data_IF_610821249434
#
_entry.id   IF_610821249434
#
_cell.length_a   1.000
_cell.length_b   1.000
_cell.length_c   1.000
_cell.angle_alpha   90.00
_cell.angle_beta   90.00
_cell.angle_gamma   90.00
#
_symmetry.space_group_name_H-M   'P 1'
#
loop_
_entity.id
_entity.type
_entity.pdbx_description
1 polymer ?
#
# COMPACT_ATOMS: atom_id res chain seq x y z
N UNK A 1 6.89 -31.38 -21.80
CA UNK A 1 8.27 -31.27 -21.81
C UNK A 1 8.82 -29.43 -21.22
N UNK A 2 9.89 -30.00 -20.53
CA UNK A 2 10.38 -28.38 -19.66
C UNK A 2 11.68 -27.57 -20.59
N UNK A 3 10.92 -26.45 -20.81
CA UNK A 3 12.33 -25.93 -21.59
C UNK A 3 13.34 -25.98 -21.78
N UNK A 4 14.16 -26.14 -22.44
CA UNK A 4 15.65 -25.77 -22.00
C UNK A 4 16.09 -24.91 -21.36
N UNK A 5 17.09 -25.56 -20.12
CA UNK A 5 17.67 -24.45 -19.31
C UNK A 5 18.45 -23.35 -20.20
N UNK A 6 18.16 -22.13 -20.31
CA UNK A 6 19.23 -21.22 -20.60
C UNK A 6 20.51 -20.89 -19.98
N UNK A 7 21.54 -21.06 -19.93
CA UNK A 7 22.70 -20.96 -19.52
C UNK A 7 23.20 -19.69 -19.88
N UNK A 8 23.80 -19.14 -18.80
CA UNK A 8 23.90 -17.27 -18.75
C UNK A 8 24.58 -17.19 -20.53
N UNK A 9 25.35 -18.17 -20.51
CA UNK A 9 26.39 -18.72 -21.78
C UNK A 9 25.66 -18.05 -23.18
N UNK A 10 24.11 -18.94 -23.04
CA UNK A 10 23.47 -18.91 -23.74
C UNK A 10 22.52 -17.42 -24.26
N UNK A 11 22.89 -16.88 -22.87
CA UNK A 11 21.72 -15.32 -22.66
C UNK A 11 23.12 -14.67 -23.55
N UNK A 12 23.99 -14.92 -23.28
CA UNK A 12 25.53 -13.81 -24.05
C UNK A 12 25.01 -14.32 -25.80
N UNK A 13 24.45 -15.57 -25.94
CA UNK A 13 24.63 -15.99 -27.21
C UNK A 13 23.50 -15.32 -28.11
N UNK A 14 22.26 -15.30 -27.55
CA UNK A 14 21.06 -14.28 -28.05
C UNK A 14 21.31 -13.34 -27.86
N UNK A 15 21.79 -12.06 -27.17
CA UNK A 15 22.24 -11.48 -27.34
C UNK A 15 22.98 -11.26 -28.20
N UNK A 16 23.99 -10.92 -28.71
CA UNK A 16 24.71 -11.56 -29.66
C UNK A 16 24.33 -11.39 -31.14
N UNK A 17 23.42 -12.68 -31.22
CA UNK A 17 22.33 -12.94 -32.38
C UNK A 17 21.52 -11.61 -33.18
N UNK A 18 21.14 -10.89 -31.96
CA UNK A 18 20.27 -9.51 -32.07
C UNK A 18 18.84 -10.31 -32.34
N UNK A 19 18.90 -11.61 -31.72
CA UNK A 19 16.98 -11.92 -31.78
C UNK A 19 16.18 -10.97 -30.56
N UNK A 20 15.32 -10.73 -31.35
CA UNK A 20 13.91 -10.00 -30.06
C UNK A 20 13.64 -11.24 -29.13
N UNK A 21 14.12 -11.09 -28.18
CA UNK A 21 13.65 -11.85 -26.78
C UNK A 21 13.64 -11.11 -25.50
N UNK A 22 13.24 -11.25 -24.58
CA UNK A 22 12.60 -10.61 -23.51
C UNK A 22 14.32 -10.56 -22.73
N UNK A 23 15.46 -10.58 -22.59
CA UNK A 23 16.63 -10.04 -21.91
C UNK A 23 16.21 -10.04 -20.44
N UNK A 24 15.86 -9.35 -19.96
CA UNK A 24 15.62 -9.30 -18.39
C UNK A 24 14.65 -9.94 -17.71
N UNK A 25 13.59 -10.46 -18.60
CA UNK A 25 13.25 -11.65 -17.99
C UNK A 25 13.74 -13.11 -18.42
N UNK A 26 14.27 -13.21 -19.10
CA UNK A 26 14.82 -14.91 -19.57
C UNK A 26 16.36 -14.66 -18.18
N UNK A 27 17.15 -13.42 -18.14
CA UNK A 27 18.14 -13.29 -17.16
C UNK A 27 17.70 -13.79 -15.84
N UNK A 28 16.21 -12.68 -15.77
CA UNK A 28 15.52 -13.15 -14.02
C UNK A 28 15.37 -14.83 -14.09
N UNK A 29 14.64 -15.57 -14.86
CA UNK A 29 14.29 -16.39 -14.68
C UNK A 29 15.86 -17.57 -14.05
N UNK A 30 16.46 -17.10 -15.22
CA UNK A 30 17.90 -17.99 -14.85
C UNK A 30 18.45 -17.92 -13.36
N UNK A 31 18.75 -16.22 -13.38
CA UNK A 31 19.22 -16.26 -11.75
C UNK A 31 18.40 -16.78 -10.81
N UNK A 32 17.08 -16.53 -10.92
CA UNK A 32 16.50 -16.77 -9.49
C UNK A 32 16.20 -18.88 -9.30
N UNK A 33 16.67 -19.17 -10.39
CA UNK A 33 16.66 -20.75 -10.55
C UNK A 33 18.23 -20.86 -9.68
N UNK A 34 19.63 -20.18 -10.25
CA UNK A 34 20.36 -20.44 -9.85
C UNK A 34 20.78 -20.23 -8.26
N UNK A 35 19.87 -19.53 -7.60
CA UNK A 35 19.48 -19.06 -6.48
C UNK A 35 18.51 -20.73 -5.73
N UNK A 36 18.02 -20.96 -6.48
CA UNK A 36 16.84 -22.24 -5.74
C UNK A 36 17.89 -23.35 -5.96
N UNK A 37 18.90 -23.68 -7.05
CA UNK A 37 19.41 -25.08 -7.00
C UNK A 37 20.90 -24.88 -5.84
N UNK A 38 21.53 -23.35 -5.45
CA UNK A 38 22.67 -23.50 -4.59
C UNK A 38 21.73 -23.83 -2.92
N UNK A 39 20.71 -23.28 -2.61
CA UNK A 39 19.38 -23.50 -1.39
C UNK A 39 19.35 -25.07 -1.48
N UNK A 40 19.10 -25.71 -2.52
CA UNK A 40 18.46 -27.19 -2.57
C UNK A 40 20.02 -28.05 -2.56
N UNK A 41 21.32 -27.43 -3.01
CA UNK A 41 22.62 -28.30 -2.54
C UNK A 41 23.03 -28.09 -1.45
N UNK A 42 22.60 -26.76 -0.78
CA UNK A 42 22.98 -26.89 0.52
C UNK A 42 21.94 -27.57 1.34
N UNK A 43 20.84 -28.10 1.10
CA UNK A 43 19.99 -29.07 2.38
C UNK A 43 20.26 -30.40 1.87
N UNK A 44 20.91 -30.70 0.59
CA UNK A 44 20.86 -31.98 0.20
C UNK A 44 22.12 -32.75 0.32
N UNK A 45 23.23 -32.24 0.07
CA UNK A 45 24.37 -32.28 0.41
C UNK A 45 25.13 -32.58 -0.98
N UNK A 46 24.13 -32.50 -2.33
CA UNK A 46 25.24 -32.78 -2.91
C UNK A 46 24.06 -31.96 -4.33
N UNK A 47 25.15 -31.33 -5.32
CA UNK A 47 25.22 -30.78 -6.67
C UNK A 47 23.77 -31.85 -7.52
N UNK A 48 23.29 -30.66 -8.10
CA UNK A 48 22.54 -31.32 -9.43
C UNK A 48 22.80 -32.74 -10.39
N UNK A 49 22.36 -33.90 -10.11
CA UNK A 49 23.17 -35.42 -10.95
C UNK A 49 24.35 -35.98 -10.28
N UNK A 50 24.64 -35.17 -9.16
CA UNK A 50 26.12 -35.78 -8.33
C UNK A 50 25.51 -36.89 -7.58
N UNK A 51 26.68 -37.99 -7.51
CA UNK A 51 26.16 -39.40 -6.71
C UNK A 51 27.43 -39.00 -5.62
N UNK A 52 26.92 -38.18 -4.45
CA UNK A 52 27.38 -38.31 -3.27
C UNK A 52 26.83 -38.75 -2.40
N UNK A 53 28.04 -39.67 -1.26
CA UNK A 53 27.73 -40.96 0.05
C UNK A 53 26.86 -40.01 1.34
N UNK A 54 27.61 -38.72 1.07
CA UNK A 54 27.25 -37.90 1.82
C UNK A 54 25.45 -37.06 1.99
N UNK A 55 24.86 -37.48 0.42
CA UNK A 55 23.71 -36.64 0.29
C UNK A 55 22.84 -37.53 1.24
N UNK A 56 22.04 -36.24 1.70
CA UNK A 56 20.98 -36.27 2.93
C UNK A 56 19.33 -36.66 2.31
N UNK A 57 19.52 -36.01 0.83
CA UNK A 57 18.12 -36.38 0.39
C UNK A 57 18.09 -36.35 -1.37
N UNK A 58 16.82 -37.09 -1.94
CA UNK A 58 16.96 -37.06 -3.52
C UNK A 58 16.00 -36.07 -4.44
N UNK A 59 15.82 -35.31 -4.83
CA UNK A 59 15.87 -34.52 -5.62
C UNK A 59 14.64 -35.46 -6.40
N UNK A 60 13.10 -34.45 -6.74
CA UNK A 60 11.81 -35.10 -7.18
C UNK A 60 11.21 -34.83 -8.25
N UNK A 61 12.37 -33.83 -8.74
CA UNK A 61 12.19 -32.80 -10.27
C UNK A 61 11.48 -31.69 -9.84
N UNK A 62 10.43 -31.10 -10.61
CA UNK A 62 10.05 -29.61 -10.07
C UNK A 62 8.96 -29.26 -10.31
N UNK A 63 7.96 -28.43 -9.63
CA UNK A 63 6.82 -27.96 -10.13
C UNK A 63 7.16 -26.22 -10.36
N UNK A 64 6.15 -26.02 -11.19
CA UNK A 64 5.70 -24.85 -11.66
C UNK A 64 5.38 -23.63 -10.51
N UNK A 65 5.94 -22.83 -10.31
CA UNK A 65 5.03 -21.62 -9.70
C UNK A 65 5.42 -19.99 -11.11
N UNK A 66 4.27 -19.68 -11.02
CA UNK A 66 3.83 -18.48 -11.32
C UNK A 66 4.35 -17.29 -10.42
N UNK A 67 5.32 -16.36 -10.50
CA UNK A 67 6.08 -15.31 -10.31
C UNK A 67 5.39 -14.44 -11.36
N UNK A 68 4.62 -12.78 -10.16
CA UNK A 68 4.60 -11.52 -11.27
C UNK A 68 5.33 -11.13 -10.66
N UNK A 69 6.10 -10.14 -11.88
CA UNK A 69 7.05 -9.24 -11.08
C UNK A 69 7.09 -7.77 -12.41
N UNK A 70 7.96 -7.13 -12.05
CA UNK A 70 7.74 -5.60 -13.06
C UNK A 70 8.17 -5.60 -14.50
N UNK A 71 8.96 -7.16 -14.50
CA UNK A 71 9.18 -7.32 -15.69
C UNK A 71 8.57 -8.25 -16.43
N UNK A 72 6.95 -8.72 -15.90
CA UNK A 72 6.16 -10.09 -16.42
C UNK A 72 6.36 -10.84 -15.68
N UNK A 73 5.11 -11.60 -15.65
CA UNK A 73 5.03 -12.68 -15.41
C UNK A 73 6.10 -14.10 -16.13
N UNK A 74 6.69 -14.55 -14.46
CA UNK A 74 7.69 -15.34 -14.60
C UNK A 74 7.23 -16.57 -14.29
N UNK A 75 7.79 -18.16 -14.91
CA UNK A 75 7.48 -19.30 -14.55
C UNK A 75 8.56 -19.98 -13.61
N UNK A 76 9.16 -19.94 -12.85
CA UNK A 76 9.63 -20.34 -11.52
C UNK A 76 9.16 -22.18 -12.00
N UNK A 77 10.36 -22.82 -11.92
CA UNK A 77 10.40 -24.42 -11.83
C UNK A 77 11.29 -24.55 -10.29
N UNK A 78 10.35 -24.52 -9.20
CA UNK A 78 11.05 -24.87 -8.05
C UNK A 78 10.99 -26.18 -8.14
N UNK A 79 12.27 -26.91 -7.54
CA UNK A 79 12.98 -28.21 -7.10
C UNK A 79 11.92 -28.50 -5.76
N UNK A 80 12.16 -29.89 -6.54
CA UNK A 80 11.07 -31.01 -4.94
C UNK A 80 12.40 -31.97 -4.57
N UNK A 81 12.19 -32.17 -3.27
CA UNK A 81 12.31 -32.90 -2.79
C UNK A 81 11.74 -34.65 -2.27
N UNK A 82 12.25 -35.35 -2.28
CA UNK A 82 11.60 -36.84 -2.38
C UNK A 82 10.98 -37.06 -0.34
N UNK A 83 11.98 -36.22 0.49
CA UNK A 83 11.16 -36.50 1.29
C UNK A 83 11.87 -34.72 1.72
N UNK A 84 10.64 -34.39 2.80
CA UNK A 84 10.96 -32.75 3.31
C UNK A 84 9.83 -31.68 2.34
N UNK A 85 9.76 -30.53 1.98
CA UNK A 85 9.85 -29.70 1.88
C UNK A 85 10.48 -28.35 1.54
N UNK A 86 10.64 -27.78 -0.02
CA UNK A 86 11.41 -27.08 -0.46
C UNK A 86 10.69 -26.21 -1.01
N UNK A 87 11.00 -24.58 -0.32
CA UNK A 87 10.10 -23.45 -0.47
C UNK A 87 11.76 -22.49 -0.86
N UNK A 88 11.74 -21.58 -2.01
CA UNK A 88 12.75 -21.30 -1.65
C UNK A 88 12.97 -19.18 -0.95
N UNK A 89 13.60 -19.41 -0.19
CA UNK A 89 13.94 -18.11 0.80
C UNK A 89 13.67 -16.61 0.17
N UNK A 90 13.63 -16.63 -0.96
CA UNK A 90 13.42 -15.34 -1.56
C UNK A 90 11.84 -15.42 -2.16
N UNK A 91 11.11 -15.59 -2.01
CA UNK A 91 9.93 -16.40 -2.37
C UNK A 91 8.76 -16.27 -0.81
N UNK A 92 7.62 -15.33 -1.09
CA UNK A 92 6.61 -15.15 -0.04
C UNK A 92 5.62 -16.47 -0.30
N UNK A 93 5.41 -17.58 0.67
CA UNK A 93 4.41 -18.49 0.85
C UNK A 93 2.96 -17.65 0.21
N UNK A 94 2.30 -18.03 -0.58
CA UNK A 94 0.77 -17.65 -1.29
C UNK A 94 1.44 -16.27 -1.91
N UNK A 95 2.41 -15.60 -1.99
CA UNK A 95 2.31 -14.43 -2.91
C UNK A 95 2.98 -14.93 -3.92
N UNK A 96 1.86 -13.78 -5.01
CA UNK A 96 2.13 -14.23 -6.73
C UNK A 96 3.11 -13.09 -7.20
N UNK A 97 2.95 -11.58 -6.61
CA UNK A 97 3.40 -10.62 -6.80
C UNK A 97 4.73 -10.28 -6.24
N UNK A 98 5.58 -9.41 -6.94
CA UNK A 98 6.46 -8.20 -6.28
C UNK A 98 5.85 -7.10 -5.76
N UNK A 99 6.61 -6.76 -4.43
CA UNK A 99 6.68 -5.23 -3.53
C UNK A 99 6.60 -4.23 -4.85
N UNK A 100 7.41 -3.90 -6.08
CA UNK A 100 7.05 -3.45 -6.91
C UNK A 100 5.72 -2.96 -7.01
N UNK A 101 5.40 -4.42 -8.02
CA UNK A 101 4.20 -4.65 -8.64
C UNK A 101 2.74 -4.02 -7.71
N UNK A 102 3.18 -4.51 -5.90
CA UNK A 102 2.05 -4.24 -5.16
C UNK A 102 2.41 -2.58 -4.76
N UNK A 103 3.16 -1.89 -5.07
CA UNK A 103 3.26 -0.62 -5.04
C UNK A 103 2.64 0.14 -6.08
N UNK A 104 2.90 -0.35 -7.13
CA UNK A 104 1.92 0.20 -8.61
C UNK A 104 0.57 0.01 -8.58
N UNK A 105 0.35 -0.78 -8.02
CA UNK A 105 -1.04 -1.05 -7.88
C UNK A 105 -2.03 -0.19 -6.62
N UNK A 106 -1.06 -0.10 -5.60
CA UNK A 106 -1.42 0.59 -4.95
C UNK A 106 -1.74 2.08 -4.79
N UNK A 107 -0.90 2.58 -5.70
CA UNK A 107 -0.15 4.11 -6.11
C UNK A 107 -1.83 3.97 -7.38
N UNK A 108 -1.84 3.48 -8.16
CA UNK A 108 -3.11 3.77 -8.86
C UNK A 108 -4.48 3.42 -8.82
N UNK A 109 -4.52 2.70 -7.35
CA UNK A 109 -5.74 3.01 -6.88
C UNK A 109 -5.93 3.98 -6.03
N UNK A 110 -4.94 4.62 -5.10
CA UNK A 110 -4.82 6.00 -4.37
C UNK A 110 -5.17 7.30 -5.39
N UNK A 111 -5.06 7.38 -6.79
CA UNK A 111 -4.97 8.08 -7.53
C UNK A 111 -6.27 7.75 -7.87
N UNK A 112 -7.34 7.46 -7.47
CA UNK A 112 -8.64 7.19 -8.35
C UNK A 112 -9.01 6.07 -9.70
N UNK A 113 -7.82 5.63 -9.83
CA UNK A 113 -7.70 4.86 -11.00
C UNK A 113 -8.59 3.08 -11.01
N UNK A 114 -9.64 2.95 -11.59
CA UNK A 114 -10.46 1.94 -11.21
C UNK A 114 -10.12 0.58 -10.97
N UNK A 115 -10.43 -0.59 -10.26
CA UNK A 115 -9.67 -1.77 -10.45
C UNK A 115 -9.73 -2.55 -11.70
N UNK A 116 -10.49 -2.20 -12.56
CA UNK A 116 -10.62 -2.49 -14.24
C UNK A 116 -9.28 -1.89 -15.31
N UNK A 117 -9.80 -0.71 -14.75
CA UNK A 117 -8.38 0.41 -15.10
C UNK A 117 -7.09 -0.09 -14.74
N UNK A 118 -6.92 -0.71 -13.34
CA UNK A 118 -5.21 -1.12 -12.77
C UNK A 118 -5.25 -2.67 -13.60
N UNK A 119 -6.20 -3.77 -13.83
CA UNK A 119 -6.25 -4.54 -14.54
C UNK A 119 -5.50 -3.97 -15.95
N UNK A 120 -5.90 -3.48 -16.73
CA UNK A 120 -5.56 -3.10 -17.96
C UNK A 120 -4.28 -2.58 -18.07
N UNK A 121 -3.87 -1.79 -16.91
CA UNK A 121 -2.34 -1.44 -16.63
C UNK A 121 -1.64 -2.36 -16.19
N UNK A 122 -1.56 -3.04 -15.70
CA UNK A 122 -0.94 -4.61 -15.22
C UNK A 122 -0.75 -5.49 -16.31
N UNK A 123 -1.62 -4.99 -17.15
CA UNK A 123 -1.72 -6.52 -18.31
C UNK A 123 -0.71 -5.02 -19.79
N UNK A 124 -0.87 -4.19 -19.55
CA UNK A 124 0.42 -3.24 -20.18
C UNK A 124 1.62 -3.77 -19.69
N UNK A 125 1.66 -3.83 -18.74
CA UNK A 125 3.67 -3.81 -18.01
C UNK A 125 3.80 -5.57 -18.41
N UNK A 126 2.72 -6.07 -19.78
CA UNK A 126 3.37 -7.33 -19.53
C UNK A 126 3.03 -8.55 -18.87
N UNK A 127 1.94 -8.22 -17.32
CA UNK A 127 1.42 -9.44 -16.58
C UNK A 127 0.47 -10.18 -16.74
N UNK A 128 0.34 -11.66 -17.18
CA UNK A 128 -1.25 -12.42 -17.87
C UNK A 128 -1.68 -12.28 -16.48
N UNK A 129 -2.70 -12.06 -16.17
CA UNK A 129 -3.75 -12.17 -15.43
C UNK A 129 -3.84 -12.33 -14.05
N UNK A 130 -3.02 -10.59 -13.53
CA UNK A 130 -3.61 -10.28 -12.39
C UNK A 130 -5.34 -10.11 -12.71
N UNK A 131 -6.23 -10.89 -11.85
CA UNK A 131 -7.58 -11.39 -11.77
C UNK A 131 -7.56 -9.45 -11.12
N UNK A 132 -8.67 -9.76 -11.15
CA UNK A 132 -9.59 -8.90 -10.07
C UNK A 132 -9.99 -8.55 -8.78
N UNK A 133 -9.69 -10.10 -8.49
CA UNK A 133 -9.87 -10.63 -7.21
C UNK A 133 -9.01 -10.07 -6.56
N UNK A 134 -7.54 -10.58 -7.54
CA UNK A 134 -6.14 -10.11 -6.86
C UNK A 134 -5.92 -8.59 -6.91
N UNK A 135 -6.38 -7.39 -7.50
CA UNK A 135 -6.09 -6.08 -7.71
C UNK A 135 -7.11 -5.52 -6.30
N UNK A 136 -8.26 -6.37 -6.06
CA UNK A 136 -9.38 -6.33 -5.12
C UNK A 136 -8.27 -6.61 -3.67
N UNK A 137 -7.78 -7.90 -3.67
CA UNK A 137 -6.95 -8.17 -2.25
C UNK A 137 -5.85 -7.34 -1.77
N UNK A 138 -4.90 -6.72 -2.73
CA UNK A 138 -4.17 -5.88 -2.72
C UNK A 138 -4.83 -4.57 -1.96
N UNK A 139 -5.65 -3.65 -2.74
CA UNK A 139 -6.58 -2.90 -2.21
C UNK A 139 -6.78 -3.10 -0.97
N UNK A 140 -7.02 -4.43 -0.55
CA UNK A 140 -7.89 -4.59 1.40
C UNK A 140 -6.84 -4.35 1.96
N UNK A 141 -5.02 -4.90 1.62
CA UNK A 141 -4.38 -4.88 2.54
C UNK A 141 -3.75 -3.36 2.90
N UNK A 142 -4.11 -1.98 1.67
CA UNK A 142 -3.80 -0.78 1.81
C UNK A 142 -5.09 0.02 3.00
N UNK A 143 -6.67 -1.09 2.26
CA UNK A 143 -7.30 -0.89 4.23
C UNK A 143 -7.19 -0.74 5.17
N UNK A 144 -6.36 -1.83 5.76
CA UNK A 144 -5.99 -2.40 6.43
C UNK A 144 -5.03 -1.50 7.16
N UNK A 145 -3.91 -1.34 6.48
CA UNK A 145 -3.23 0.41 6.81
C UNK A 145 -3.79 1.51 7.24
N UNK A 146 -5.02 1.69 6.75
CA UNK A 146 -5.61 2.73 6.89
C UNK A 146 -6.45 2.57 8.17
N UNK A 147 -6.74 1.31 8.48
CA UNK A 147 -7.63 1.04 9.38
C UNK A 147 -6.74 1.30 10.82
N UNK A 148 -5.26 0.56 10.46
CA UNK A 148 -4.72 0.81 11.51
C UNK A 148 -4.31 2.28 11.92
N UNK A 149 -3.53 2.63 10.98
CA UNK A 149 -3.64 4.24 11.54
C UNK A 149 -4.55 4.79 12.27
N UNK A 150 -6.03 4.70 11.86
CA UNK A 150 -7.04 5.19 12.29
C UNK A 150 -7.32 5.25 13.69
N UNK A 151 -6.96 3.55 14.04
CA UNK A 151 -7.22 3.10 15.22
C UNK A 151 -5.81 3.18 16.22
N UNK A 152 -4.61 3.76 16.06
CA UNK A 152 -3.34 3.82 16.46
C UNK A 152 -3.95 4.27 17.67
N UNK A 153 -2.98 4.33 18.82
CA UNK A 153 -3.01 4.81 20.21
C UNK A 153 -2.20 6.03 19.29
N UNK A 154 -2.59 7.35 20.41
CA UNK A 154 -1.39 8.49 20.51
C UNK A 154 -1.21 8.77 21.77
N UNK A 155 -0.08 8.77 21.64
CA UNK A 155 0.89 8.56 22.78
C UNK A 155 1.47 10.36 23.11
N UNK A 156 1.84 10.90 24.07
CA UNK A 156 2.22 12.04 24.37
C UNK A 156 0.77 13.34 24.60
N UNK A 157 1.20 14.64 24.65
CA UNK A 157 0.40 15.56 24.40
C UNK A 157 0.28 16.24 23.64
N UNK A 158 -0.74 16.91 22.99
CA UNK A 158 -0.60 18.07 22.00
C UNK A 158 -1.15 18.96 22.08
N UNK A 159 -0.66 20.06 22.60
CA UNK A 159 -0.89 21.86 22.91
C UNK A 159 -1.82 22.06 22.20
N UNK A 160 -1.51 21.89 20.50
CA UNK A 160 -2.07 22.33 19.88
C UNK A 160 -2.92 21.60 18.45
N UNK A 161 -4.10 21.97 17.93
CA UNK A 161 -5.25 20.86 16.92
C UNK A 161 -5.69 21.85 16.17
N UNK A 162 -5.11 21.45 14.67
CA UNK A 162 -5.81 21.63 13.80
C UNK A 162 -6.93 21.01 12.93
N UNK A 163 -8.10 21.63 12.67
CA UNK A 163 -9.42 20.34 12.27
C UNK A 163 -9.31 21.14 11.26
N UNK A 164 -9.62 20.34 9.93
CA UNK A 164 -9.79 20.67 8.93
C UNK A 164 -10.66 19.78 7.82
N UNK A 165 -11.83 20.25 6.97
CA UNK A 165 -12.67 19.09 6.19
C UNK A 165 -12.38 20.01 4.58
N UNK A 166 -11.97 18.95 3.57
CA UNK A 166 -12.40 19.30 2.68
C UNK A 166 -13.14 18.19 1.86
N UNK A 167 -14.04 18.41 0.68
CA UNK A 167 -14.97 17.89 0.02
C UNK A 167 -14.37 17.33 -1.61
N UNK A 168 -14.58 15.84 -1.49
CA UNK A 168 -14.41 15.33 -2.74
C UNK A 168 -15.81 14.29 -3.04
N UNK A 169 -15.53 14.40 -4.05
CA UNK A 169 -16.75 13.87 -5.47
C UNK A 169 -16.56 12.01 -5.22
N UNK A 170 -16.96 11.24 -4.59
CA UNK A 170 -16.71 9.80 -4.55
C UNK A 170 -18.34 9.17 -5.11
N UNK A 171 -17.73 7.88 -5.24
CA UNK A 171 -18.85 7.26 -5.86
C UNK A 171 -19.16 6.77 -4.77
N UNK A 172 -20.76 6.23 -4.12
CA UNK A 172 -21.66 5.57 -3.21
C UNK A 172 -21.50 4.36 -4.01
N UNK A 173 -21.88 3.37 -3.15
CA UNK A 173 -22.34 2.02 -3.20
C UNK A 173 -23.19 1.49 -4.50
N UNK A 174 -24.22 2.93 -4.91
CA UNK A 174 -25.24 2.87 -6.01
C UNK A 174 -24.87 3.27 -6.96
N UNK A 175 -23.63 3.13 -7.04
CA UNK A 175 -22.18 4.16 -8.17
C UNK A 175 -23.17 5.70 -8.47
N UNK A 176 -23.49 5.96 -7.90
CA UNK A 176 -23.79 7.67 -7.91
C UNK A 176 -22.85 8.69 -7.33
N UNK A 177 -22.73 9.36 -8.08
CA UNK A 177 -21.68 10.73 -7.60
C UNK A 177 -21.97 11.50 -6.48
N UNK A 178 -21.59 11.13 -5.00
CA UNK A 178 -21.97 12.01 -4.15
C UNK A 178 -20.64 12.89 -3.45
N UNK A 179 -20.51 14.43 -2.70
CA UNK A 179 -19.61 14.74 -1.96
C UNK A 179 -19.20 14.35 -0.77
N UNK A 180 -19.00 14.09 -0.16
CA UNK A 180 -17.88 13.24 1.16
C UNK A 180 -16.86 14.33 1.59
N UNK A 181 -16.98 14.40 2.74
CA UNK A 181 -15.94 15.52 3.54
C UNK A 181 -14.77 14.75 4.13
N UNK A 182 -13.83 14.65 3.51
CA UNK A 182 -12.77 14.43 3.97
C UNK A 182 -12.30 14.99 5.57
N UNK A 183 -12.12 14.93 7.08
CA UNK A 183 -12.01 15.79 7.99
C UNK A 183 -10.86 14.88 8.23
N UNK A 184 -9.60 15.80 8.48
CA UNK A 184 -8.65 15.63 9.45
C UNK A 184 -7.80 16.11 10.61
N UNK A 185 -7.51 15.44 11.34
CA UNK A 185 -7.00 16.05 12.57
C UNK A 185 -5.88 16.26 12.89
N UNK A 186 -4.61 17.19 12.74
CA UNK A 186 -3.31 17.28 12.23
C UNK A 186 -3.50 18.04 14.28
N UNK A 187 -2.30 17.47 14.81
CA UNK A 187 -1.49 17.94 15.74
C UNK A 187 0.00 18.32 15.88
N UNK A 188 0.39 19.36 16.81
CA UNK A 188 1.55 19.72 17.27
C UNK A 188 1.71 19.25 18.70
N UNK A 189 2.71 18.42 18.46
CA UNK A 189 3.33 17.62 19.99
C UNK A 189 4.15 18.68 21.09
N UNK A 190 3.94 18.04 22.33
CA UNK A 190 5.04 19.06 23.34
C UNK A 190 6.43 19.05 22.64
N UNK A 191 6.98 18.34 22.04
CA UNK A 191 8.45 18.15 21.35
C UNK A 191 8.39 19.65 19.93
N UNK A 192 7.15 19.96 19.84
CA UNK A 192 7.26 20.25 18.22
C UNK A 192 6.78 19.50 17.41
N UNK A 193 6.90 18.48 16.96
CA UNK A 193 6.76 17.27 16.12
C UNK A 193 5.21 17.30 15.50
N UNK A 194 5.11 17.15 14.39
CA UNK A 194 4.21 17.87 13.51
C UNK A 194 3.32 15.87 13.29
N UNK A 195 2.23 15.97 13.46
CA UNK A 195 1.79 14.95 12.84
C UNK A 195 -0.01 14.34 12.66
N UNK A 196 -0.96 13.59 11.88
CA UNK A 196 -1.86 13.64 11.42
C UNK A 196 -2.62 12.63 12.38
N UNK A 197 -3.17 13.48 13.26
CA UNK A 197 -3.94 12.43 15.00
C UNK A 197 -4.68 11.26 13.93
N UNK A 198 -5.85 12.00 12.90
CA UNK A 198 -6.65 11.19 13.17
C UNK A 198 -7.36 11.54 11.44
N UNK A 199 -8.07 10.58 10.81
CA UNK A 199 -9.16 11.12 9.53
C UNK A 199 -10.18 10.08 9.95
N UNK A 200 -11.43 10.81 9.32
CA UNK A 200 -12.35 10.42 8.78
C UNK A 200 -13.64 10.87 7.61
N UNK A 201 -14.48 10.39 6.96
CA UNK A 201 -15.31 10.68 6.21
C UNK A 201 -17.03 10.58 6.24
N UNK A 202 -17.56 11.73 5.87
CA UNK A 202 -18.49 12.00 6.23
C UNK A 202 -19.41 12.73 5.10
N UNK A 203 -20.27 12.46 5.00
CA UNK A 203 -21.55 13.44 3.79
C UNK A 203 -21.94 14.57 4.38
N UNK A 204 -21.98 14.95 5.76
CA UNK A 204 -22.02 16.30 5.88
C UNK A 204 -21.58 16.62 7.47
N UNK A 205 -20.80 17.91 8.00
CA UNK A 205 -19.92 18.19 8.82
C UNK A 205 -21.35 18.50 9.75
N UNK A 206 -21.63 17.89 10.52
CA UNK A 206 -22.42 18.39 11.91
C UNK A 206 -22.03 18.85 12.80
N UNK A 207 -22.93 18.70 14.07
CA UNK A 207 -22.02 18.57 15.23
C UNK A 207 -22.12 17.32 15.99
N UNK A 208 -23.04 16.38 15.35
CA UNK A 208 -22.74 14.78 15.87
C UNK A 208 -21.68 13.89 15.41
N UNK A 209 -21.41 14.44 14.38
CA UNK A 209 -19.99 14.13 13.35
C UNK A 209 -19.05 13.90 14.38
N UNK A 210 -18.53 15.47 14.25
CA UNK A 210 -17.74 16.16 15.32
C UNK A 210 -17.46 15.65 16.52
N UNK A 211 -18.65 16.25 17.00
CA UNK A 211 -18.20 15.52 18.47
C UNK A 211 -17.79 13.89 18.61
N UNK A 212 -18.36 13.04 18.07
CA UNK A 212 -18.14 11.40 17.69
C UNK A 212 -16.61 11.43 17.12
N UNK A 213 -16.13 11.88 16.34
CA UNK A 213 -14.52 12.40 15.81
C UNK A 213 -13.69 12.18 16.73
N UNK A 214 -13.95 13.72 17.09
CA UNK A 214 -13.04 14.11 18.28
C UNK A 214 -13.29 13.40 19.82
N UNK A 215 -14.29 12.88 20.37
CA UNK A 215 -14.34 11.89 21.44
C UNK A 215 -13.55 10.58 20.98
N UNK A 216 -13.86 10.21 19.74
CA UNK A 216 -12.70 9.01 19.29
C UNK A 216 -11.31 9.51 19.50
N UNK A 217 -10.91 10.09 18.51
CA UNK A 217 -9.44 10.59 19.36
C UNK A 217 -8.62 10.96 20.96
N UNK A 218 -10.17 11.11 21.67
CA UNK A 218 -9.27 11.25 22.79
C UNK A 218 -9.48 9.91 23.38
N UNK A 219 -10.29 8.71 23.10
CA UNK A 219 -10.60 7.38 23.36
C UNK A 219 -9.12 6.88 22.91
N UNK A 220 -8.39 7.35 22.12
CA UNK A 220 -6.95 6.74 21.48
C UNK A 220 -5.79 7.47 22.42
N UNK A 221 -6.10 8.27 23.05
CA UNK A 221 -5.14 8.74 24.07
C UNK A 221 -4.86 10.37 23.36
N UNK A 222 -5.76 11.26 22.79
CA UNK A 222 -5.41 12.55 22.59
C UNK A 222 -5.54 13.23 23.99
N UNK A 223 -4.34 14.40 24.41
CA UNK A 223 -4.49 15.00 25.57
C UNK A 223 -3.53 15.87 25.62
N UNK A 224 -4.20 16.97 26.65
CA UNK A 224 -3.09 18.25 26.67
C UNK A 224 -3.46 19.37 25.59
N UNK A 225 -5.18 19.51 25.20
CA UNK A 225 -5.18 20.23 23.58
C UNK A 225 -5.29 21.75 24.61
N UNK A 226 -4.67 22.33 24.35
CA UNK A 226 -5.03 24.18 24.85
C UNK A 226 -5.58 25.17 24.10
N UNK A 227 -5.15 24.67 22.81
CA UNK A 227 -5.31 25.66 21.43
C UNK A 227 -6.23 24.65 20.32
N UNK A 228 -7.53 24.27 20.02
CA UNK A 228 -7.65 24.10 18.82
C UNK A 228 -8.14 25.22 17.70
N UNK A 229 -7.88 24.86 16.39
CA UNK A 229 -7.41 25.56 15.18
C UNK A 229 -9.08 25.07 14.20
N UNK A 230 -9.88 25.71 13.69
CA UNK A 230 -10.52 25.30 12.58
C UNK A 230 -11.47 26.30 11.74
N UNK A 231 -11.87 26.41 10.78
CA UNK A 231 -13.05 27.06 9.86
C UNK A 231 -13.85 27.24 11.00
N UNK A 232 -15.01 28.36 10.65
CA UNK A 232 -15.74 28.86 11.58
C UNK A 232 -17.23 28.41 11.49
N UNK A 233 -17.18 26.86 11.46
CA UNK A 233 -18.04 25.79 11.07
C UNK A 233 -18.48 25.63 12.44
N UNK A 234 -20.12 26.17 12.88
CA UNK A 234 -20.58 26.34 14.63
C UNK A 234 -20.76 24.83 14.92
N UNK A 235 -20.74 23.90 14.37
CA UNK A 235 -21.05 22.50 14.64
C UNK A 235 -19.75 21.82 15.22
N UNK A 236 -18.25 22.30 14.55
CA UNK A 236 -17.19 22.05 15.18
C UNK A 236 -16.91 22.54 16.22
N UNK A 237 -16.99 24.26 16.18
CA UNK A 237 -16.61 24.83 17.62
C UNK A 237 -17.61 24.70 18.90
N UNK A 238 -18.77 24.11 18.61
CA UNK A 238 -19.43 23.66 19.10
C UNK A 238 -18.76 22.32 20.45
N UNK A 239 -18.64 21.29 19.52
CA UNK A 239 -17.83 20.27 19.66
C UNK A 239 -16.76 19.92 20.19
N UNK A 240 -15.71 21.19 20.11
CA UNK A 240 -14.64 21.57 20.24
C UNK A 240 -14.22 22.29 22.12
N UNK A 241 -15.73 22.48 22.07
CA UNK A 241 -15.66 23.38 23.40
C UNK A 241 -16.15 22.19 24.06
N UNK A 242 -17.06 21.22 24.22
CA UNK A 242 -17.86 20.17 24.42
C UNK A 242 -16.58 18.95 24.88
N UNK A 243 -15.82 18.78 24.20
CA UNK A 243 -15.13 17.39 24.08
C UNK A 243 -13.33 17.78 24.96
N UNK A 244 -13.24 19.27 24.53
CA UNK A 244 -11.83 19.81 24.94
C UNK A 244 -12.00 20.63 26.30
N UNK A 245 -12.52 20.30 27.23
CA UNK A 245 -12.64 21.01 28.47
C UNK A 245 -11.47 22.10 28.51
N UNK A 246 -11.34 23.54 28.72
CA UNK A 246 -10.34 24.30 28.98
C UNK A 246 -9.63 25.15 27.74
N UNK A 247 -9.66 24.15 26.69
CA UNK A 247 -9.23 24.45 25.65
C UNK A 247 -9.84 25.68 24.77
N UNK A 248 -8.63 26.55 24.30
CA UNK A 248 -9.45 27.72 23.50
C UNK A 248 -9.59 27.73 21.93
N UNK A 249 -10.82 28.27 21.53
CA UNK A 249 -10.69 28.20 19.89
C UNK A 249 -10.33 29.23 19.30
N UNK A 250 -9.50 28.85 18.38
CA UNK A 250 -9.27 30.11 16.78
C UNK A 250 -9.39 29.92 16.02
N UNK A 251 -10.23 30.68 15.02
CA UNK A 251 -10.12 30.80 13.69
C UNK A 251 -9.31 30.71 12.35
N UNK A 252 -8.97 29.49 11.77
CA UNK A 252 -7.99 29.08 10.94
C UNK A 252 -8.28 30.73 10.40
N UNK A 253 -6.91 31.11 10.15
CA UNK A 253 -6.31 32.32 9.74
C UNK A 253 -6.48 32.06 7.71
N UNK A 254 -6.25 30.98 7.43
CA UNK A 254 -6.53 31.39 5.77
C UNK A 254 -7.80 31.63 5.38
N UNK A 255 -8.81 30.02 6.10
CA UNK A 255 -10.09 30.44 6.18
C UNK A 255 -10.72 31.92 6.24
N UNK A 256 -10.24 32.65 7.39
CA UNK A 256 -10.92 34.10 7.68
C UNK A 256 -10.00 35.21 6.79
N UNK A 257 -9.11 34.47 6.09
CA UNK A 257 -8.73 35.76 5.13
C UNK A 257 -9.18 35.75 3.47
N UNK A 258 -9.52 34.18 3.19
CA UNK A 258 -10.01 34.03 2.24
C UNK A 258 -11.52 34.14 2.25
N UNK A 259 -11.99 34.51 3.34
CA UNK A 259 -13.90 34.76 3.00
C UNK A 259 -13.79 36.07 3.25
N UNK A 260 -12.84 37.05 3.87
CA UNK A 260 -12.87 38.55 3.61
C UNK A 260 -12.61 39.02 1.98
N UNK A 261 -11.30 38.35 1.23
CA UNK A 261 -10.84 38.46 0.16
C UNK A 261 -12.33 38.01 -0.93
N UNK A 262 -13.17 37.28 -0.76
CA UNK A 262 -14.48 36.96 -1.38
C UNK A 262 -15.07 37.95 -1.19
N UNK A 263 -15.13 38.65 -0.52
CA UNK A 263 -15.90 39.88 -0.35
C UNK A 263 -15.42 41.45 -0.85
N UNK A 264 -14.40 41.09 -1.54
CA UNK A 264 -13.56 42.31 -1.98
C UNK A 264 -14.11 42.38 -3.85
N UNK A 265 -14.57 43.17 -4.02
CA UNK A 265 -14.89 43.10 -5.92
C UNK A 265 -13.41 43.30 -6.57
N UNK A 266 -13.90 42.27 -8.07
CA UNK A 266 -12.59 41.61 -8.77
C UNK A 266 -12.14 42.66 -9.01
N UNK A 267 -12.65 44.07 -9.26
CA UNK A 267 -12.33 45.58 -10.23
C UNK A 267 -12.08 46.05 -9.27
N UNK A 268 -11.13 45.95 -8.11
CA UNK A 268 -10.67 46.82 -7.29
C UNK A 268 -9.33 46.69 -7.26
#
# INVERSE_FOLDING_TARGET
>A
MADPIVTPKELLSKLAEGKEFDFLREAMVSLLREFMEIEVEERTGASLGERAPERVCQRNGYRERRLDTCVGSLSLPIPKLREGSYFPSFLEPRRRSEEALFAVVCEAYVHGVSTRKVEDLVCAMGLEGISKSEVSRICARLDGQVEAFRGRPLVGRYPYLWLDATYEKVRDDSGRVVSMALVVAYGVAETGEREVLGLDVCRSEDYAFWRGFLSGLVSRGLSGVALCISDGHKGLKRAVEEVFLGASWQRCRVHFLRNILSLVPKDG
#
